data_IF_910465734557
#
_entry.id   IF_910465734557
#
_cell.length_a   1.000
_cell.length_b   1.000
_cell.length_c   1.000
_cell.angle_alpha   90.00
_cell.angle_beta   90.00
_cell.angle_gamma   90.00
#
_symmetry.space_group_name_H-M   'P 1'
#
loop_
_entity.id
_entity.type
_entity.pdbx_description
1 polymer ?
#
# COMPACT_ATOMS: atom_id res chain seq x y z
N UNK A 1 44.60 -68.33 10.66
CA UNK A 1 44.21 -67.53 9.54
C UNK A 1 43.56 -65.79 10.28
N UNK A 2 44.55 -65.25 10.20
CA UNK A 2 44.64 -63.66 10.66
C UNK A 2 43.89 -62.69 9.89
N UNK A 3 42.83 -61.97 10.46
CA UNK A 3 42.07 -60.97 9.29
C UNK A 3 42.64 -59.49 9.83
N UNK A 4 43.13 -58.74 8.91
CA UNK A 4 43.65 -57.59 8.87
C UNK A 4 42.28 -56.43 9.52
N UNK A 5 43.06 -55.37 10.39
CA UNK A 5 42.04 -54.17 11.02
C UNK A 5 41.66 -52.96 9.38
N UNK A 6 40.50 -52.58 9.67
CA UNK A 6 39.83 -52.10 8.21
C UNK A 6 40.85 -50.42 8.90
N UNK A 7 40.95 -49.62 7.85
CA UNK A 7 41.45 -48.40 7.92
C UNK A 7 39.98 -47.44 7.85
N UNK A 8 39.76 -46.59 9.10
CA UNK A 8 39.06 -45.92 9.05
C UNK A 8 39.42 -44.63 8.21
N UNK A 9 38.85 -43.74 7.14
CA UNK A 9 39.32 -42.92 6.55
C UNK A 9 38.47 -41.46 7.41
N UNK A 10 39.23 -40.61 8.04
CA UNK A 10 38.55 -39.90 8.41
C UNK A 10 38.15 -38.60 7.47
N UNK A 11 36.42 -38.44 7.25
CA UNK A 11 36.38 -37.06 6.09
C UNK A 11 36.25 -35.98 6.81
N UNK A 12 37.60 -35.16 6.49
CA UNK A 12 37.16 -33.85 7.25
C UNK A 12 36.41 -32.57 6.56
N UNK A 13 35.17 -32.51 6.68
CA UNK A 13 34.61 -31.89 5.94
C UNK A 13 35.06 -30.41 6.23
N UNK A 14 35.25 -29.51 5.61
CA UNK A 14 35.65 -27.95 5.13
C UNK A 14 33.91 -27.30 5.47
N UNK A 15 33.77 -26.95 6.49
CA UNK A 15 32.69 -25.79 6.25
C UNK A 15 33.48 -24.17 6.19
N UNK A 16 33.20 -24.16 4.81
CA UNK A 16 33.13 -22.75 4.12
C UNK A 16 32.11 -21.85 4.62
N UNK A 17 32.19 -21.37 5.38
CA UNK A 17 31.66 -19.82 5.90
C UNK A 17 31.58 -18.89 4.73
N UNK A 18 30.15 -18.84 3.88
CA UNK A 18 30.08 -18.03 2.86
C UNK A 18 29.51 -16.31 3.92
N UNK A 19 29.88 -15.62 4.24
CA UNK A 19 30.04 -14.53 4.52
C UNK A 19 29.44 -13.52 3.87
N UNK A 20 28.01 -13.10 3.50
CA UNK A 20 27.39 -12.29 2.93
C UNK A 20 28.01 -10.83 2.81
N UNK A 21 28.79 -11.00 1.38
CA UNK A 21 29.30 -9.30 1.31
C UNK A 21 27.88 -8.57 1.59
N UNK A 22 27.67 -7.99 2.58
CA UNK A 22 26.50 -7.13 2.24
C UNK A 22 27.54 -5.68 1.79
N UNK A 23 27.06 -5.07 0.72
CA UNK A 23 27.61 -4.04 -0.02
C UNK A 23 27.21 -2.46 0.85
N UNK A 24 27.85 -1.63 1.08
CA UNK A 24 28.19 -0.46 1.99
C UNK A 24 26.83 0.18 0.93
N UNK A 25 25.83 0.33 1.17
CA UNK A 25 24.67 1.24 0.63
C UNK A 25 25.07 2.24 1.77
N UNK A 26 25.27 3.50 0.19
CA UNK A 26 24.75 5.22 0.66
C UNK A 26 23.84 4.95 1.97
N UNK A 27 24.66 5.83 3.05
CA UNK A 27 23.64 6.35 4.44
C UNK A 27 22.88 6.81 3.93
N UNK A 28 21.49 6.29 3.79
CA UNK A 28 19.88 6.93 3.75
C UNK A 28 20.49 6.99 5.70
N UNK A 29 20.55 8.82 5.32
CA UNK A 29 19.79 9.66 6.85
C UNK A 29 18.32 9.56 7.04
N UNK A 30 18.39 8.14 7.84
CA UNK A 30 17.46 8.42 8.77
C UNK A 30 17.64 8.82 9.68
N UNK A 31 16.76 10.15 9.84
CA UNK A 31 16.68 11.46 10.94
C UNK A 31 15.53 10.94 11.92
N UNK A 32 15.75 11.03 12.86
CA UNK A 32 15.00 10.70 14.15
C UNK A 32 13.51 11.65 14.23
N UNK A 33 12.71 11.35 13.01
CA UNK A 33 11.63 11.67 13.40
C UNK A 33 10.93 13.39 12.72
N UNK A 34 12.00 13.61 11.52
CA UNK A 34 12.03 14.44 10.66
C UNK A 34 11.77 14.56 9.36
N UNK A 35 11.30 14.80 8.41
CA UNK A 35 11.18 15.13 6.41
C UNK A 35 12.17 13.99 6.46
N UNK A 36 12.07 12.76 5.92
CA UNK A 36 12.87 11.83 5.01
C UNK A 36 12.61 12.50 3.30
N UNK A 37 13.53 13.01 2.80
CA UNK A 37 13.57 12.90 1.46
C UNK A 37 14.30 11.92 0.62
N UNK A 38 14.01 11.24 -0.25
CA UNK A 38 14.49 10.29 -1.64
C UNK A 38 15.20 10.96 -2.67
N UNK A 39 16.48 9.98 -2.38
CA UNK A 39 16.82 10.93 -3.52
C UNK A 39 16.21 11.45 -5.02
N UNK A 40 16.09 12.21 -5.92
CA UNK A 40 15.72 12.24 -6.89
C UNK A 40 15.83 11.32 -8.08
N UNK A 41 17.09 10.45 -8.07
CA UNK A 41 17.27 9.69 -9.22
C UNK A 41 16.58 8.05 -8.96
N UNK A 42 15.82 7.92 -7.56
CA UNK A 42 15.61 7.31 -7.33
C UNK A 42 13.68 6.83 -7.70
N UNK A 43 13.56 8.52 -8.51
CA UNK A 43 12.60 8.38 -8.81
C UNK A 43 12.26 7.97 -10.58
N UNK A 44 11.36 7.26 -10.92
CA UNK A 44 11.39 6.48 -11.96
C UNK A 44 10.93 7.00 -13.00
N UNK A 45 11.61 7.30 -14.40
CA UNK A 45 11.29 7.68 -15.35
C UNK A 45 10.05 6.72 -15.69
N UNK A 46 10.03 5.49 -15.90
CA UNK A 46 8.77 5.33 -16.45
C UNK A 46 7.38 4.78 -14.93
N UNK A 47 6.34 5.41 -14.92
CA UNK A 47 5.03 5.44 -14.39
C UNK A 47 4.90 4.46 -13.95
N UNK A 48 4.64 3.36 -15.32
CA UNK A 48 4.45 1.95 -14.74
C UNK A 48 5.55 1.01 -14.52
N UNK A 49 5.92 0.30 -13.59
CA UNK A 49 7.01 -0.52 -13.38
C UNK A 49 6.71 -1.56 -12.16
N UNK A 50 7.85 -2.39 -11.40
CA UNK A 50 7.40 -3.74 -10.87
C UNK A 50 8.76 -3.69 -9.80
N UNK A 51 9.50 -1.93 -9.29
CA UNK A 51 10.70 -1.60 -8.85
C UNK A 51 10.39 -1.05 -7.53
N UNK A 52 9.10 -1.18 -7.18
CA UNK A 52 8.91 -0.33 -5.83
C UNK A 52 9.67 -0.93 -4.12
N UNK A 53 9.46 -2.37 -4.05
CA UNK A 53 10.05 -2.49 -3.39
C UNK A 53 11.65 -2.53 -3.39
N UNK A 54 12.42 -3.06 -4.68
CA UNK A 54 13.82 -2.62 -5.04
C UNK A 54 13.82 -1.29 -5.26
N UNK A 55 13.38 -0.45 -5.34
CA UNK A 55 13.67 1.47 -5.11
C UNK A 55 13.45 1.89 -3.99
N UNK A 56 11.98 1.27 -3.32
CA UNK A 56 12.18 2.04 -2.17
C UNK A 56 12.48 1.44 -0.58
N UNK A 57 12.37 0.15 -0.25
CA UNK A 57 12.79 -0.68 1.06
C UNK A 57 13.71 0.04 1.38
N UNK A 58 14.88 0.84 0.61
CA UNK A 58 16.18 1.19 1.71
C UNK A 58 15.82 2.47 2.44
N UNK A 59 14.58 3.12 2.34
CA UNK A 59 14.12 4.17 3.25
C UNK A 59 12.67 3.28 3.86
N UNK A 60 12.40 2.12 4.63
CA UNK A 60 11.78 1.56 5.22
C UNK A 60 11.50 0.71 6.14
N UNK A 61 11.24 0.74 7.32
CA UNK A 61 11.00 -0.66 7.93
C UNK A 61 9.90 -0.71 8.70
N UNK A 62 9.64 -2.40 9.18
CA UNK A 62 8.47 -2.68 9.67
C UNK A 62 7.65 -2.92 8.48
N UNK A 63 6.19 -3.06 8.32
CA UNK A 63 5.42 -3.60 7.45
C UNK A 63 5.11 -3.00 6.08
N UNK A 64 5.85 -1.52 5.87
CA UNK A 64 5.91 -0.68 4.56
C UNK A 64 6.93 -1.75 3.60
N UNK A 65 7.75 -2.23 3.42
CA UNK A 65 8.24 -3.29 2.58
C UNK A 65 7.10 -4.05 2.09
N UNK A 66 6.54 -4.71 2.46
CA UNK A 66 5.18 -5.65 2.43
C UNK A 66 4.24 -5.14 1.31
N UNK A 67 3.81 -3.73 1.78
CA UNK A 67 3.20 -2.66 1.11
C UNK A 67 3.82 -2.12 -0.36
N UNK A 68 5.39 -1.61 -0.48
CA UNK A 68 5.77 -1.78 -1.77
C UNK A 68 5.96 -3.10 -2.81
N UNK A 69 6.32 -3.89 -2.13
CA UNK A 69 5.91 -5.43 -2.94
C UNK A 69 4.60 -5.15 -3.20
N UNK A 70 3.36 -5.02 -2.37
CA UNK A 70 2.08 -5.11 -3.30
C UNK A 70 2.11 -4.31 -4.01
N UNK A 71 2.44 -3.11 -4.07
CA UNK A 71 2.25 -2.01 -5.17
C UNK A 71 2.64 -3.26 -6.49
N UNK A 72 3.68 -3.78 -6.56
CA UNK A 72 4.42 -4.39 -7.41
C UNK A 72 3.32 -5.47 -8.22
N UNK A 73 2.67 -6.17 -7.24
CA UNK A 73 1.74 -7.13 -7.44
C UNK A 73 0.61 -6.66 -8.08
N UNK A 74 0.04 -5.37 -7.84
CA UNK A 74 -1.47 -4.84 -8.07
C UNK A 74 -1.05 -4.66 -9.42
N UNK A 75 0.42 -3.00 -9.81
CA UNK A 75 0.96 -2.95 -11.15
C UNK A 75 1.13 -3.98 -11.94
N UNK A 76 1.59 -5.17 -11.53
CA UNK A 76 1.33 -6.17 -12.47
C UNK A 76 0.57 -6.79 -13.42
N UNK A 77 -0.87 -6.58 -13.06
CA UNK A 77 -2.04 -6.14 -13.42
C UNK A 77 -2.34 -5.56 -14.83
N UNK A 78 -1.73 -4.47 -14.29
CA UNK A 78 -1.88 -3.60 -15.66
C UNK A 78 -0.52 -2.77 -16.18
N UNK A 79 0.01 -3.09 -16.90
CA UNK A 79 1.76 -2.49 -16.79
C UNK A 79 1.37 -1.14 -18.30
N UNK A 80 -0.02 -1.02 -18.85
CA UNK A 80 -0.44 0.15 -18.68
C UNK A 80 -1.11 0.82 -18.74
N UNK A 81 -1.47 1.08 -17.51
CA UNK A 81 -1.88 1.67 -16.08
C UNK A 81 -3.78 0.75 -16.25
N UNK A 82 -4.25 0.16 -17.06
CA UNK A 82 -5.07 -0.60 -17.11
C UNK A 82 -6.58 0.16 -17.70
N UNK A 83 -6.63 1.65 -17.61
CA UNK A 83 -7.42 2.80 -17.28
C UNK A 83 -7.97 3.04 -16.61
N UNK A 84 -8.78 4.11 -16.21
CA UNK A 84 -8.56 5.17 -15.09
C UNK A 84 -10.48 5.91 -15.39
N UNK A 85 -11.01 5.39 -14.58
CA UNK A 85 -12.79 5.33 -14.38
C UNK A 85 -13.60 5.32 -13.13
N UNK A 86 -13.88 6.53 -12.59
CA UNK A 86 -14.76 6.65 -11.55
C UNK A 86 -16.38 6.00 -11.77
N UNK A 87 -16.43 5.09 -12.42
CA UNK A 87 -17.72 4.52 -12.32
C UNK A 87 -19.07 3.71 -11.49
N UNK A 88 -19.22 4.81 -10.25
CA UNK A 88 -20.17 4.72 -8.82
C UNK A 88 -21.71 4.63 -9.77
N UNK A 89 -21.49 5.56 -10.71
CA UNK A 89 -22.93 5.50 -11.08
C UNK A 89 -23.24 4.63 -12.48
N UNK A 90 -22.18 3.59 -13.10
CA UNK A 90 -22.66 2.96 -14.03
C UNK A 90 -23.64 1.81 -13.62
N UNK A 91 -24.26 0.91 -14.56
CA UNK A 91 -24.93 -0.14 -14.57
C UNK A 91 -24.23 -1.24 -15.84
N UNK A 92 -23.59 -2.44 -15.16
CA UNK A 92 -23.50 -2.64 -13.31
C UNK A 92 -22.27 -1.51 -13.09
N UNK A 93 -22.26 -1.38 -11.95
CA UNK A 93 -21.47 -0.40 -11.15
C UNK A 93 -20.35 -0.76 -11.49
N UNK A 94 -19.31 -0.01 -11.75
CA UNK A 94 -17.69 -0.50 -12.07
C UNK A 94 -17.13 0.02 -10.88
N UNK A 95 -16.11 -1.47 -11.02
CA UNK A 95 -15.44 -1.83 -10.21
C UNK A 95 -14.49 -0.98 -10.02
N UNK A 96 -13.56 -0.40 -8.89
CA UNK A 96 -12.64 0.58 -8.41
C UNK A 96 -11.25 -0.29 -8.85
N UNK A 97 -11.24 -1.48 -8.89
CA UNK A 97 -10.31 -2.50 -8.96
C UNK A 97 -10.01 -2.95 -10.09
N UNK A 98 -9.13 -2.99 -11.50
CA UNK A 98 -9.05 -3.79 -12.55
C UNK A 98 -8.83 -5.09 -12.75
N UNK A 99 -8.89 -5.72 -11.57
CA UNK A 99 -8.17 -7.13 -11.72
C UNK A 99 -9.16 -8.10 -10.49
N UNK A 100 -8.91 -9.35 -10.76
CA UNK A 100 -9.89 -10.37 -10.05
C UNK A 100 -9.02 -10.18 -8.37
N UNK A 101 -9.59 -9.60 -6.82
CA UNK A 101 -9.25 -9.11 -5.93
C UNK A 101 -9.65 -10.04 -4.71
N UNK A 102 -8.44 -11.13 -4.41
CA UNK A 102 -8.64 -11.94 -3.15
C UNK A 102 -8.24 -11.55 -1.75
N UNK A 103 -9.26 -12.22 -0.87
CA UNK A 103 -8.13 -12.03 0.47
C UNK A 103 -8.10 -13.63 1.09
N UNK A 104 -6.68 -13.77 1.30
CA UNK A 104 -6.30 -15.37 2.09
C UNK A 104 -7.21 -16.36 0.57
N UNK A 105 -6.96 -16.25 -0.60
CA UNK A 105 -7.89 -16.95 -1.26
C UNK A 105 -9.00 -17.15 -1.89
N UNK A 106 -9.92 -16.53 -1.03
CA UNK A 106 -11.31 -15.84 -1.43
C UNK A 106 -11.74 -14.88 -1.62
N UNK A 107 -12.50 -14.82 -3.33
CA UNK A 107 -13.02 -14.12 -3.85
C UNK A 107 -13.48 -12.29 -2.83
N UNK A 108 -13.13 -11.36 -3.10
CA UNK A 108 -13.72 -10.13 -2.32
C UNK A 108 -13.64 -9.32 -3.48
N UNK A 109 -13.85 -9.31 -4.63
CA UNK A 109 -13.92 -8.32 -5.95
C UNK A 109 -13.96 -9.49 -7.37
N UNK A 110 -14.53 -9.28 -7.88
CA UNK A 110 -14.63 -10.32 -9.41
C UNK A 110 -15.46 -8.54 -10.24
N UNK A 111 -14.08 -7.59 -10.96
CA UNK A 111 -14.47 -6.47 -11.66
C UNK A 111 -14.90 -7.45 -12.83
N UNK A 112 -16.02 -6.38 -13.84
CA UNK A 112 -16.41 -6.40 -15.13
C UNK A 112 -15.44 -6.01 -16.05
N UNK A 113 -14.63 -5.01 -15.79
CA UNK A 113 -13.62 -4.22 -16.91
C UNK A 113 -12.01 -4.31 -15.89
N UNK A 114 -11.30 -4.26 -16.64
CA UNK A 114 -9.81 -3.55 -16.50
C UNK A 114 -9.44 -2.00 -15.47
N UNK A 115 -10.66 -1.44 -15.67
CA UNK A 115 -9.86 -0.14 -15.33
C UNK A 115 -10.18 0.10 -13.62
N UNK A 116 -10.07 1.17 -13.30
CA UNK A 116 -9.57 0.91 -11.55
C UNK A 116 -9.79 2.97 -11.60
N UNK A 117 -9.38 3.28 -10.13
CA UNK A 117 -9.39 4.49 -9.40
C UNK A 117 -9.05 4.83 -8.29
N UNK A 118 -8.63 5.35 -7.72
CA UNK A 118 -7.67 5.99 -6.65
C UNK A 118 -8.02 5.12 -5.68
N UNK A 119 -9.16 5.02 -4.82
CA UNK A 119 -9.49 4.61 -3.74
C UNK A 119 -9.41 2.70 -3.69
N UNK A 120 -10.07 2.26 -4.81
CA UNK A 120 -9.66 0.85 -4.77
C UNK A 120 -7.99 0.25 -5.33
N UNK A 121 -7.31 1.27 -6.14
CA UNK A 121 -5.89 1.08 -6.32
C UNK A 121 -4.99 0.94 -4.56
N UNK A 122 -5.58 2.00 -4.13
CA UNK A 122 -4.98 1.62 -2.54
C UNK A 122 -5.34 0.46 -1.51
N UNK A 123 -7.00 0.16 -1.87
CA UNK A 123 -7.03 -0.94 -1.08
C UNK A 123 -6.52 -2.11 -1.91
N UNK A 124 -6.57 -1.79 -3.03
CA UNK A 124 -6.17 -3.54 -3.52
C UNK A 124 -4.37 -3.88 -3.07
N UNK A 125 -3.80 -2.48 -2.77
CA UNK A 125 -2.77 -2.56 -2.22
C UNK A 125 -2.71 -3.44 -0.70
N UNK A 126 -3.76 -2.46 -0.01
CA UNK A 126 -3.92 -3.65 1.10
C UNK A 126 -4.35 -4.54 1.41
N UNK A 127 -5.00 -4.96 0.67
CA UNK A 127 -5.37 -6.67 0.55
C UNK A 127 -3.98 -7.61 0.06
N UNK A 128 -3.30 -7.02 -0.61
CA UNK A 128 -2.32 -7.73 -1.27
C UNK A 128 -1.42 -7.50 -0.01
N UNK A 129 -1.06 -6.58 0.86
CA UNK A 129 -0.12 -6.87 1.77
C UNK A 129 -0.75 -7.03 3.07
N UNK A 130 -1.87 -7.61 3.09
CA UNK A 130 -2.66 -8.64 3.79
C UNK A 130 -2.38 -9.97 3.72
N UNK A 131 -2.51 -10.23 2.81
CA UNK A 131 -1.79 -11.41 1.58
C UNK A 131 -0.64 -11.82 1.86
N UNK A 132 0.49 -11.26 1.53
CA UNK A 132 1.95 -10.85 1.93
C UNK A 132 2.64 -11.37 3.62
N UNK A 133 1.96 -10.73 4.64
CA UNK A 133 2.37 -11.22 5.65
C UNK A 133 1.42 -12.15 6.50
N UNK A 134 0.09 -12.26 5.97
CA UNK A 134 -0.52 -13.36 6.95
C UNK A 134 -1.32 -14.87 6.16
N UNK A 135 -0.15 -15.39 5.69
CA UNK A 135 -0.74 -16.22 4.57
C UNK A 135 -1.46 -17.16 4.83
N UNK A 136 -1.69 -17.58 6.19
CA UNK A 136 -2.32 -18.84 7.24
C UNK A 136 -3.50 -18.01 7.42
N UNK A 137 -3.83 -16.86 6.98
CA UNK A 137 -5.35 -16.27 7.05
C UNK A 137 -6.44 -16.56 6.82
N UNK A 138 -6.39 -17.41 6.31
CA UNK A 138 -7.87 -17.89 5.33
C UNK A 138 -8.52 -18.86 6.74
N UNK A 139 -7.61 -19.54 7.47
CA UNK A 139 -8.24 -20.09 8.67
C UNK A 139 -9.09 -19.14 9.83
N UNK A 140 -8.38 -17.95 10.20
CA UNK A 140 -8.79 -17.25 11.09
C UNK A 140 -9.96 -16.16 10.83
N UNK A 141 -9.62 -15.81 9.54
CA UNK A 141 -10.86 -14.57 9.08
C UNK A 141 -12.11 -15.25 9.37
N UNK A 142 -13.02 -14.73 10.14
CA UNK A 142 -14.87 -14.81 10.20
C UNK A 142 -15.27 -14.20 9.45
N UNK A 143 -16.65 -14.81 8.77
CA UNK A 143 -17.05 -14.58 7.52
C UNK A 143 -17.91 -13.21 7.57
N UNK A 144 -17.89 -12.68 8.84
CA UNK A 144 -18.59 -11.15 9.00
C UNK A 144 -17.69 -10.53 8.93
N UNK A 145 -16.46 -10.29 9.63
CA UNK A 145 -14.98 -9.61 9.36
C UNK A 145 -14.75 -10.06 7.58
N UNK A 146 -14.58 -10.95 6.92
CA UNK A 146 -15.02 -11.05 5.74
C UNK A 146 -16.04 -10.11 4.52
N UNK A 147 -17.04 -10.53 5.13
CA UNK A 147 -18.32 -9.66 4.27
C UNK A 147 -17.47 -7.69 4.34
N UNK A 148 -17.22 -7.82 5.66
CA UNK A 148 -16.92 -5.90 5.77
C UNK A 148 -15.94 -5.67 5.02
N UNK A 149 -15.42 -6.61 4.06
CA UNK A 149 -14.18 -5.93 3.64
C UNK A 149 -14.56 -6.09 2.21
N UNK A 150 -15.64 -6.90 1.71
CA UNK A 150 -16.30 -6.90 0.44
C UNK A 150 -16.73 -6.35 0.40
N UNK A 151 -16.71 -5.54 -1.33
CA UNK A 151 -16.69 -3.75 -2.07
C UNK A 151 -17.59 -4.10 -2.99
N UNK A 152 -18.83 -5.33 -3.33
CA UNK A 152 -19.59 -5.43 -4.13
C UNK A 152 -20.32 -6.62 -3.52
N UNK A 153 -21.37 -6.39 -3.97
CA UNK A 153 -22.00 -7.74 -3.93
C UNK A 153 -22.04 -8.67 -5.18
N UNK A 154 -22.28 -10.15 -5.23
CA UNK A 154 -22.08 -10.98 -6.03
C UNK A 154 -22.19 -10.65 -7.28
N UNK A 155 -23.76 -10.29 -7.28
CA UNK A 155 -23.90 -10.04 -8.63
C UNK A 155 -23.27 -8.60 -9.83
N UNK A 156 -22.36 -8.13 -8.80
CA UNK A 156 -21.65 -6.98 -9.21
C UNK A 156 -22.22 -5.47 -8.97
N UNK A 157 -23.22 -5.59 -8.07
CA UNK A 157 -23.96 -4.06 -7.75
C UNK A 157 -22.66 -3.40 -6.68
N UNK A 158 -23.59 -1.99 -6.38
CA UNK A 158 -22.74 -1.39 -5.10
C UNK A 158 -23.82 -2.24 -3.97
N UNK A 159 -22.48 -2.45 -2.97
CA UNK A 159 -22.96 -2.60 -1.32
C UNK A 159 -23.08 -1.14 -0.74
N UNK A 160 -24.11 -1.12 -0.14
CA UNK A 160 -24.29 -0.03 1.10
C UNK A 160 -24.84 -0.54 2.11
N UNK A 161 -24.17 -1.69 2.70
CA UNK A 161 -24.80 -2.26 3.70
C UNK A 161 -23.81 -1.94 4.94
N UNK A 162 -23.49 -0.31 5.15
CA UNK A 162 -22.71 -0.58 6.42
C UNK A 162 -20.96 -0.82 6.18
N UNK A 163 -20.38 -1.00 4.86
CA UNK A 163 -19.18 -1.32 4.42
C UNK A 163 -18.72 -0.23 4.85
N UNK A 164 -17.08 -0.34 6.19
CA UNK A 164 -16.39 0.85 6.44
C UNK A 164 -15.19 1.09 5.67
N UNK A 165 -14.84 -0.52 5.32
CA UNK A 165 -13.59 -0.63 4.58
C UNK A 165 -13.76 0.08 2.63
N UNK A 166 -12.65 1.52 2.69
CA UNK A 166 -12.26 1.87 2.00
C UNK A 166 -12.56 3.16 0.81
N UNK A 167 -12.27 4.05 0.94
CA UNK A 167 -13.00 4.53 0.22
C UNK A 167 -14.51 5.22 -0.11
N UNK A 168 -14.76 6.23 -0.81
CA UNK A 168 -16.48 6.36 -1.21
C UNK A 168 -17.08 5.41 -2.15
N UNK A 169 -16.59 4.31 -2.41
CA UNK A 169 -16.93 3.29 -3.30
C UNK A 169 -18.67 2.84 -2.68
N UNK A 170 -18.52 2.81 -1.28
CA UNK A 170 -19.76 2.27 -0.66
C UNK A 170 -19.82 3.98 -0.09
N UNK A 171 -21.16 4.09 0.49
CA UNK A 171 -21.87 5.36 1.21
C UNK A 171 -21.15 5.33 2.47
N UNK A 172 -20.22 4.01 3.13
CA UNK A 172 -19.09 4.30 4.77
C UNK A 172 -18.18 3.95 4.23
N UNK A 173 -17.79 4.12 3.03
CA UNK A 173 -16.09 4.22 3.03
C UNK A 173 -15.62 5.50 2.96
N UNK A 174 -14.92 5.46 4.29
CA UNK A 174 -14.42 7.65 3.93
C UNK A 174 -12.69 7.67 4.12
N UNK A 175 -11.84 6.54 3.37
CA UNK A 175 -10.59 6.32 3.22
C UNK A 175 -9.67 5.76 3.90
N UNK A 176 -8.64 5.68 3.98
CA UNK A 176 -7.50 5.17 4.68
C UNK A 176 -7.67 5.19 6.62
N UNK A 177 -7.89 6.40 6.62
CA UNK A 177 -7.72 7.02 7.90
C UNK A 177 -8.38 6.15 8.90
N UNK A 178 -9.99 6.28 8.27
CA UNK A 178 -10.88 5.89 8.87
C UNK A 178 -10.91 4.16 9.18
N UNK A 179 -10.77 3.85 8.00
CA UNK A 179 -10.85 2.32 7.95
C UNK A 179 -9.68 1.19 8.85
N UNK A 180 -8.49 2.27 8.44
CA UNK A 180 -7.34 1.15 9.20
C UNK A 180 -6.70 1.93 10.47
N UNK A 181 -6.99 3.24 10.76
CA UNK A 181 -7.06 3.78 12.35
C UNK A 181 -8.35 3.46 13.20
N UNK A 182 -9.65 4.70 12.67
CA UNK A 182 -10.62 4.19 13.42
C UNK A 182 -11.34 3.22 13.79
N UNK A 183 -11.95 2.60 12.42
CA UNK A 183 -12.36 1.53 12.68
C UNK A 183 -11.74 0.26 12.74
N UNK A 184 -10.80 -0.38 12.16
CA UNK A 184 -10.41 -1.77 12.38
C UNK A 184 -9.02 -1.40 13.60
N UNK A 185 -8.26 -0.23 13.24
CA UNK A 185 -7.22 -0.55 14.56
C UNK A 185 -5.78 -1.18 13.53
N UNK A 186 -5.96 -1.60 12.62
CA UNK A 186 -4.76 -2.24 11.66
C UNK A 186 -3.86 -1.12 11.40
N UNK A 187 -4.09 0.00 11.41
CA UNK A 187 -2.80 1.39 11.53
C UNK A 187 -2.51 2.24 12.55
N UNK A 188 -1.79 3.32 12.76
CA UNK A 188 -1.71 4.41 13.38
C UNK A 188 -1.35 5.40 12.39
N UNK A 189 -1.88 6.42 12.78
CA UNK A 189 -2.05 7.63 12.11
C UNK A 189 -0.62 8.14 12.19
N UNK A 190 -0.12 9.09 11.30
CA UNK A 190 1.49 9.02 10.94
C UNK A 190 1.24 10.36 10.63
N UNK A 191 2.17 11.64 11.27
CA UNK A 191 2.09 12.90 10.47
C UNK A 191 3.14 13.29 9.64
N UNK A 192 2.99 14.31 8.81
CA UNK A 192 3.58 14.12 7.54
C UNK A 192 5.36 14.31 7.48
N UNK A 193 5.63 14.52 8.22
CA UNK A 193 7.02 14.37 8.57
C UNK A 193 7.77 13.42 8.95
N UNK A 194 6.56 12.68 9.27
CA UNK A 194 6.96 11.00 9.63
C UNK A 194 6.63 10.04 8.77
N UNK A 195 6.19 10.68 7.60
CA UNK A 195 5.74 9.64 6.43
C UNK A 195 6.75 9.18 5.99
N UNK A 196 6.93 7.81 5.45
CA UNK A 196 7.82 6.83 4.38
C UNK A 196 7.00 6.01 3.58
N UNK A 197 8.18 5.20 2.39
CA UNK A 197 7.48 4.96 1.53
C UNK A 197 6.37 3.69 1.55
N UNK A 198 5.39 3.61 1.46
CA UNK A 198 4.72 2.54 1.81
C UNK A 198 3.22 3.03 2.77
N UNK A 199 3.78 4.07 3.44
CA UNK A 199 2.45 4.83 4.51
C UNK A 199 1.15 5.03 2.89
N UNK A 200 0.26 4.36 3.64
CA UNK A 200 -1.39 4.80 3.13
C UNK A 200 -1.75 5.91 3.50
N UNK A 201 -1.83 7.39 1.92
CA UNK A 201 -2.49 8.49 2.44
C UNK A 201 -3.25 8.86 1.32
N UNK A 202 -4.38 10.06 2.41
CA UNK A 202 -5.69 10.39 1.33
C UNK A 202 -5.10 12.49 1.66
N UNK A 203 -5.02 12.85 -0.29
CA UNK A 203 -4.40 13.89 -0.05
C UNK A 203 -5.82 14.75 -0.43
N UNK A 204 -5.90 15.74 0.55
CA UNK A 204 -7.23 16.92 -0.02
C UNK A 204 -6.59 17.87 -0.79
N UNK A 205 -7.06 18.42 -1.80
CA UNK A 205 -6.67 19.37 -2.48
C UNK A 205 -7.69 20.44 -2.30
N UNK A 206 -6.72 21.81 -2.96
CA UNK A 206 -7.04 23.00 -2.36
C UNK A 206 -8.50 22.83 -3.26
N UNK A 207 -8.35 22.27 -4.70
CA UNK A 207 -9.85 22.77 -5.01
C UNK A 207 -10.92 22.05 -4.53
N UNK A 208 -11.04 21.16 -3.72
CA UNK A 208 -11.98 19.99 -3.06
C UNK A 208 -11.71 18.66 -3.83
N UNK A 209 -12.60 17.79 -3.53
CA UNK A 209 -12.40 16.71 -3.39
C UNK A 209 -10.77 15.97 -2.75
N UNK A 210 -10.07 14.41 -3.29
CA UNK A 210 -9.76 13.96 -2.80
C UNK A 210 -8.70 13.30 -3.38
N UNK A 211 -7.58 12.34 -2.99
CA UNK A 211 -7.28 11.37 -3.66
C UNK A 211 -6.85 10.74 -2.83
N UNK A 212 -6.61 9.08 -2.87
CA UNK A 212 -6.29 8.42 -2.37
C UNK A 212 -5.06 7.21 -2.79
N UNK A 213 -3.96 7.19 -2.11
CA UNK A 213 -2.82 6.74 -2.86
C UNK A 213 -1.54 6.25 -2.04
N UNK A 214 -0.92 5.19 -1.78
CA UNK A 214 0.17 4.85 -1.66
C UNK A 214 1.51 5.91 -1.19
N UNK A 215 1.98 6.67 -0.82
CA UNK A 215 3.15 7.91 -0.43
C UNK A 215 4.44 6.72 -0.69
N UNK A 216 5.27 7.35 -1.51
CA UNK A 216 6.36 6.87 -1.96
C UNK A 216 7.25 7.40 -1.70
N UNK A 217 7.62 9.27 -1.09
CA UNK A 217 8.89 9.79 -0.34
C UNK A 217 8.41 11.64 -1.47
N UNK A 218 9.32 12.00 0.06
CA UNK A 218 9.10 13.54 0.28
C UNK A 218 10.85 13.67 -1.09
N UNK A 219 10.39 14.45 -1.67
CA UNK A 219 11.68 14.88 -2.63
C UNK A 219 11.98 16.73 -2.66
N UNK A 220 12.94 17.11 -2.85
CA UNK A 220 13.32 18.54 -3.35
C UNK A 220 14.03 18.94 -4.34
N UNK A 221 13.55 19.61 -5.05
CA UNK A 221 13.26 19.93 -6.19
C UNK A 221 13.66 21.40 -6.79
N UNK A 222 14.82 21.95 -7.36
CA UNK A 222 14.68 23.65 -7.06
C UNK A 222 14.42 23.94 -5.86
N UNK A 223 15.18 23.97 -4.75
CA UNK A 223 14.32 24.02 -3.60
C UNK A 223 12.44 24.55 -3.56
N UNK A 224 12.44 23.63 -3.65
CA UNK A 224 10.90 23.10 -3.21
C UNK A 224 10.80 21.90 -3.17
N UNK A 225 9.98 21.95 -2.36
CA UNK A 225 9.61 20.49 -1.98
C UNK A 225 8.24 19.70 -2.82
N UNK A 226 8.50 18.09 -3.04
CA UNK A 226 7.95 17.49 -3.95
C UNK A 226 7.28 16.49 -2.71
N UNK A 227 6.41 15.58 -3.66
CA UNK A 227 6.58 14.53 -3.30
C UNK A 227 6.04 13.55 -4.58
N UNK A 228 6.42 11.90 -4.20
CA UNK A 228 5.73 11.22 -5.25
C UNK A 228 4.62 9.73 -4.60
N UNK A 229 4.17 9.59 -5.27
CA UNK A 229 3.21 8.58 -4.74
C UNK A 229 2.53 7.91 -6.08
N UNK A 230 2.30 6.64 -6.01
CA UNK A 230 1.70 5.60 -6.42
C UNK A 230 -0.09 5.70 -5.94
N UNK A 231 -0.67 5.34 -7.05
CA UNK A 231 -2.20 5.26 -7.45
C UNK A 231 -2.88 4.59 -8.88
N UNK A 232 -3.86 4.95 -9.00
CA UNK A 232 -4.81 4.80 -10.05
C UNK A 232 -5.39 6.52 -10.31
N UNK A 233 -5.31 7.09 -11.51
CA UNK A 233 -5.14 8.76 -11.75
C UNK A 233 -5.41 8.79 -13.23
N UNK A 234 -6.61 9.48 -13.69
CA UNK A 234 -6.04 9.98 -15.24
C UNK A 234 -4.89 10.09 -16.05
N UNK A 235 -3.82 11.13 -15.57
CA UNK A 235 -2.61 10.78 -16.09
C UNK A 235 -1.74 9.95 -15.82
N UNK A 236 -1.91 8.83 -15.53
CA UNK A 236 -1.30 7.52 -15.30
C UNK A 236 -2.05 6.32 -16.86
N UNK A 237 -3.13 7.16 -16.59
CA UNK A 237 -4.02 6.21 -17.49
C UNK A 237 -4.61 4.63 -16.45
N UNK A 238 -4.78 4.94 -15.31
CA UNK A 238 -5.01 4.06 -14.20
C UNK A 238 -3.90 4.00 -13.12
N UNK A 239 -3.15 2.73 -12.64
CA UNK A 239 -2.01 2.45 -12.24
C UNK A 239 -0.75 3.29 -12.45
N UNK A 240 -0.25 3.83 -11.69
CA UNK A 240 1.07 4.18 -12.15
C UNK A 240 1.15 5.33 -10.62
N UNK A 241 3.07 5.45 -10.87
CA UNK A 241 3.56 6.19 -10.06
C UNK A 241 3.52 7.75 -10.70
N UNK A 242 2.99 9.08 -9.69
CA UNK A 242 2.59 10.61 -9.87
C UNK A 242 3.71 11.39 -9.23
N UNK A 243 4.56 12.42 -9.45
CA UNK A 243 5.68 12.98 -9.23
C UNK A 243 4.42 14.27 -8.87
N UNK A 244 4.90 14.72 -7.83
CA UNK A 244 3.76 15.95 -7.98
C UNK A 244 4.66 17.24 -7.29
N UNK A 245 4.63 17.95 -8.45
CA UNK A 245 6.00 19.29 -7.52
C UNK A 245 5.66 20.60 -8.50
N UNK A 246 5.02 21.63 -7.83
CA UNK A 246 5.45 21.68 -6.37
C UNK A 246 3.56 21.52 -5.86
N UNK A 247 3.99 21.10 -4.07
CA UNK A 247 2.61 20.88 -3.67
C UNK A 247 1.50 21.95 -2.99
N UNK A 248 1.64 23.13 -4.14
CA UNK A 248 0.43 24.20 -4.40
C UNK A 248 -0.69 23.51 -4.35
N UNK A 249 -0.80 22.75 -4.34
CA UNK A 249 -2.54 22.27 -4.61
C UNK A 249 -2.92 21.00 -3.77
N UNK A 250 -2.12 21.25 -2.96
CA UNK A 250 -2.71 19.95 -1.66
C UNK A 250 -2.38 21.09 -0.59
N UNK A 251 -3.81 20.79 0.08
CA UNK A 251 -4.76 21.22 1.07
C UNK A 251 -3.83 20.87 2.33
N UNK A 252 -4.16 19.77 2.48
CA UNK A 252 -3.46 18.80 3.74
C UNK A 252 -3.80 17.43 3.72
N UNK A 253 -2.99 16.22 4.28
CA UNK A 253 -2.78 15.17 4.09
C UNK A 253 -3.24 14.34 5.07
N UNK A 254 -3.97 13.19 5.31
CA UNK A 254 -4.08 11.99 6.38
C UNK A 254 -3.27 11.14 5.71
N UNK A 255 -2.12 10.64 6.89
CA UNK A 255 -1.36 9.68 6.41
C UNK A 255 -1.41 8.71 7.73
N UNK A 256 -1.62 6.97 7.30
CA UNK A 256 -1.72 5.85 8.17
C UNK A 256 -0.40 4.97 7.66
N UNK A 257 0.32 4.28 8.44
CA UNK A 257 0.83 3.23 8.43
C UNK A 257 0.37 2.21 8.97
N UNK A 258 0.14 0.83 8.42
CA UNK A 258 0.12 -0.40 8.93
C UNK A 258 1.30 -1.06 9.72
N UNK A 259 0.76 -0.75 11.08
CA UNK A 259 1.16 -1.26 12.19
C UNK A 259 0.60 -2.72 12.92
N UNK A 260 -0.53 -2.67 12.76
CA UNK A 260 -1.37 -3.95 13.55
C UNK A 260 -1.80 -5.00 12.30
N UNK A 261 -1.44 -5.44 11.32
CA UNK A 261 -1.89 -6.94 10.20
C UNK A 261 -2.55 -7.43 11.01
N UNK A 262 -2.63 -8.43 12.04
CA UNK A 262 -3.45 -9.34 12.41
C UNK A 262 -4.82 -8.46 13.45
N UNK A 263 -4.58 -7.24 13.83
CA UNK A 263 -6.02 -6.61 14.11
C UNK A 263 -7.29 -7.08 13.14
N UNK A 264 -7.13 -7.35 11.62
CA UNK A 264 -7.96 -7.77 10.74
C UNK A 264 -8.57 -9.20 11.01
N UNK A 265 -8.28 -10.03 12.59
CA UNK A 265 -8.82 -11.06 12.95
C UNK A 265 -9.90 -10.80 13.51
N UNK A 266 -9.56 -9.62 14.04
CA UNK A 266 -10.12 -8.95 15.52
C UNK A 266 -10.65 -7.81 15.88
N UNK A 267 -11.04 -6.73 14.79
CA UNK A 267 -12.07 -5.63 14.89
C UNK A 267 -13.40 -5.70 14.93
N UNK A 268 -13.88 -5.11 15.99
CA UNK A 268 -15.21 -4.98 15.94
C UNK A 268 -16.05 -5.02 14.42
N UNK A 269 -17.07 -5.09 13.95
CA UNK A 269 -17.18 -4.80 12.51
C UNK A 269 -18.46 -3.81 12.95
N UNK A 270 -19.06 -3.59 14.06
CA UNK A 270 -19.82 -2.64 14.63
C UNK A 270 -19.53 -1.33 15.18
N UNK A 271 -18.11 -1.35 15.06
CA UNK A 271 -17.46 0.11 15.56
C UNK A 271 -18.22 1.27 15.13
N UNK A 272 -18.50 1.83 16.06
CA UNK A 272 -18.69 3.55 15.51
C UNK A 272 -17.42 4.58 15.42
N UNK A 273 -17.28 4.90 14.32
CA UNK A 273 -16.67 5.72 13.57
C UNK A 273 -16.81 7.25 13.44
N UNK A 274 -15.47 8.37 13.92
CA UNK A 274 -15.95 9.78 13.28
C UNK A 274 -15.52 9.41 12.27
N UNK A 275 -16.42 10.23 11.00
CA UNK A 275 -15.96 10.43 9.63
C UNK A 275 -15.55 11.51 9.05
N UNK A 276 -15.14 12.18 9.29
CA UNK A 276 -14.13 13.42 9.15
C UNK A 276 -13.34 13.84 10.02
N UNK A 277 -12.56 13.88 9.60
CA UNK A 277 -11.49 14.52 10.51
C UNK A 277 -10.26 15.43 10.09
N UNK A 278 -9.69 16.72 10.48
CA UNK A 278 -9.12 17.58 9.10
C UNK A 278 -7.77 16.76 9.32
N UNK A 279 -7.06 17.23 7.96
CA UNK A 279 -6.10 16.72 7.54
C UNK A 279 -4.64 17.50 8.03
N UNK A 280 -3.51 16.93 7.79
CA UNK A 280 -2.56 17.92 8.69
C UNK A 280 -1.60 18.45 7.32
N UNK A 281 -1.43 20.01 7.74
CA UNK A 281 -1.00 20.79 6.68
C UNK A 281 0.59 19.88 6.55
N UNK A 282 1.07 20.22 5.17
CA UNK A 282 2.11 19.75 4.36
C UNK A 282 3.09 20.35 4.21
N UNK A 283 3.84 21.19 5.13
CA UNK A 283 4.93 22.21 5.59
C UNK A 283 6.62 21.50 5.54
N UNK A 284 6.50 21.17 4.35
CA UNK A 284 7.87 20.38 4.34
C UNK A 284 9.42 21.44 4.22
N UNK A 285 10.72 21.33 5.23
CA UNK A 285 11.90 22.36 5.40
C UNK A 285 12.30 22.75 3.64
N UNK A 286 12.10 24.11 3.56
CA UNK A 286 13.11 24.45 2.27
C UNK A 286 14.53 24.07 2.67
N UNK A 287 14.95 23.22 1.65
CA UNK A 287 16.60 22.93 1.72
C UNK A 287 17.07 23.57 0.60
#
# INVERSE_FOLDING_TARGET
>A
MRIPPSAQSSILAAFLTLTPLFGQSGKATVDNGTWLFIDTTDIPASRQHLNHEALFSKYVEGYNRQVLKAIDIVQAHAMDGGGYFTGMHAKPTESPIGYKLTLFGKPLLDPPRTTSYCSGSSYGVFIEALNLLLPEGSSRLSEERYESLRMQEPDGSRREDRIKFWGKWNDDGWGTHYAMVQYSGIGEEIPPERARPGDFMNIAWVKGLGHSVVFLGWFVKKNQPGMVFWSSQKSTNGYGDLVLWPLTSVKSVKTVRMTHPERIFSFDVLREVVRELPGDTVAPPNR
#
